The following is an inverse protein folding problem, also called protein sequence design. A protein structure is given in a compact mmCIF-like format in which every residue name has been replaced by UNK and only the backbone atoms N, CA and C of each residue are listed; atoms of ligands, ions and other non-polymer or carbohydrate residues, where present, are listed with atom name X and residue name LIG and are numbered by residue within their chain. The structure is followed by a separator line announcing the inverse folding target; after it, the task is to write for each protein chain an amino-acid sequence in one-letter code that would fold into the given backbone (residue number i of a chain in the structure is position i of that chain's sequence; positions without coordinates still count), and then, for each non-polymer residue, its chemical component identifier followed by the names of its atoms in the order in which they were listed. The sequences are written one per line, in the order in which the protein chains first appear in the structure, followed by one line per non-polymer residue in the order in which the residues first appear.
data_IF_010474869938
#
_entry.id   IF_010474869938
#
_cell.length_a   1.000
_cell.length_b   1.000
_cell.length_c   1.000
_cell.angle_alpha   90.00
_cell.angle_beta   90.00
_cell.angle_gamma   90.00
#
_symmetry.space_group_name_H-M   'P 1'
#
loop_
_entity.id
_entity.type
_entity.pdbx_description
1 polymer ?
#
# COMPACT_ATOMS: atom_id res chain seq x y z
N UNK A 1 -4.58 -43.78 1.15
CA UNK A 1 -3.15 -44.41 1.22
C UNK A 1 -2.26 -43.30 1.59
N UNK A 2 -1.61 -43.02 2.37
CA UNK A 2 -1.07 -41.76 3.21
C UNK A 2 0.59 -42.42 2.57
N UNK A 3 0.91 -41.81 1.69
CA UNK A 3 2.42 -41.94 0.96
C UNK A 3 3.37 -41.33 2.16
N UNK A 4 3.59 -41.98 3.01
CA UNK A 4 4.80 -41.41 3.36
C UNK A 4 6.18 -40.74 2.12
N UNK A 5 6.52 -39.76 2.76
CA UNK A 5 7.45 -39.46 1.45
C UNK A 5 8.29 -39.97 1.31
N UNK A 6 9.43 -40.33 0.84
CA UNK A 6 11.03 -41.36 0.78
C UNK A 6 11.76 -40.32 0.91
N UNK A 7 11.74 -39.20 1.25
CA UNK A 7 12.88 -38.48 1.23
C UNK A 7 12.64 -37.06 1.33
N UNK A 8 13.08 -36.30 2.27
CA UNK A 8 13.31 -34.51 2.23
C UNK A 8 13.72 -34.04 1.13
N UNK A 9 14.58 -34.88 0.10
CA UNK A 9 15.04 -34.72 -1.33
C UNK A 9 13.96 -34.19 -2.31
N UNK A 10 12.50 -34.95 -2.65
CA UNK A 10 11.68 -34.87 -2.95
C UNK A 10 10.92 -33.81 -3.10
N UNK A 11 10.09 -33.61 -1.77
CA UNK A 11 9.32 -32.84 -1.09
C UNK A 11 10.02 -30.97 -1.52
N UNK A 12 11.58 -31.15 -1.32
CA UNK A 12 12.50 -29.86 -1.51
C UNK A 12 12.51 -29.48 -3.19
N UNK A 13 12.69 -30.57 -3.61
CA UNK A 13 13.03 -30.38 -5.37
C UNK A 13 11.34 -30.10 -5.88
N UNK A 14 9.83 -30.69 -5.81
CA UNK A 14 9.16 -30.52 -5.76
C UNK A 14 8.68 -28.73 -5.86
N UNK A 15 8.89 -28.34 -4.13
CA UNK A 15 8.32 -27.08 -3.77
C UNK A 15 9.29 -26.40 -4.36
N UNK A 16 10.52 -26.22 -4.80
CA UNK A 16 11.45 -25.38 -5.92
C UNK A 16 10.97 -24.92 -7.12
N UNK A 17 10.14 -25.55 -7.58
CA UNK A 17 9.53 -25.17 -8.99
C UNK A 17 8.26 -24.12 -9.15
N UNK A 18 8.15 -24.07 -7.45
CA UNK A 18 6.99 -23.06 -7.00
C UNK A 18 7.57 -21.76 -7.62
N UNK A 19 6.64 -21.05 -8.38
CA UNK A 19 6.67 -19.55 -8.39
C UNK A 19 7.46 -18.92 -7.08
N UNK A 20 8.13 -17.92 -7.86
CA UNK A 20 8.95 -17.65 -7.07
C UNK A 20 8.84 -15.95 -7.39
N UNK A 21 8.80 -14.49 -6.84
CA UNK A 21 8.94 -13.41 -7.71
C UNK A 21 10.39 -12.37 -7.03
N UNK A 22 10.44 -10.68 -7.56
CA UNK A 22 11.65 -10.75 -6.70
C UNK A 22 10.86 -9.04 -6.43
N UNK A 23 10.29 -9.28 -4.90
CA UNK A 23 9.48 -7.93 -4.75
C UNK A 23 10.27 -7.35 -4.13
N UNK A 24 10.14 -5.84 -3.57
CA UNK A 24 10.29 -5.36 -2.20
C UNK A 24 9.36 -5.00 -0.93
N UNK A 25 9.37 -5.61 -0.08
CA UNK A 25 8.02 -5.16 0.63
C UNK A 25 8.93 -3.74 1.47
N UNK A 26 7.29 -2.73 1.90
CA UNK A 26 7.97 -1.80 2.40
C UNK A 26 6.89 -1.48 3.36
N UNK A 27 7.88 -0.48 4.79
CA UNK A 27 6.73 -0.28 5.55
C UNK A 27 7.03 0.91 6.16
N UNK A 28 6.26 1.71 6.87
CA UNK A 28 6.53 3.55 7.58
C UNK A 28 5.66 3.89 8.67
N UNK A 29 5.76 4.33 9.98
CA UNK A 29 5.41 4.60 11.09
C UNK A 29 6.17 5.63 11.58
N UNK A 30 5.19 6.22 12.11
CA UNK A 30 6.27 7.94 12.68
C UNK A 30 7.48 7.88 11.45
N UNK A 31 8.51 8.25 12.29
CA UNK A 31 9.57 8.77 11.35
C UNK A 31 10.57 7.33 10.79
N UNK A 32 10.07 6.25 11.27
CA UNK A 32 10.82 5.14 11.28
C UNK A 32 10.20 4.70 9.48
N UNK A 33 11.29 4.49 8.48
CA UNK A 33 11.23 3.83 7.22
C UNK A 33 11.68 2.08 6.91
N UNK A 34 11.41 1.23 6.32
CA UNK A 34 12.70 0.11 6.33
C UNK A 34 11.51 -0.50 4.93
N UNK A 35 13.00 -1.84 4.41
CA UNK A 35 11.96 -2.68 3.21
C UNK A 35 12.81 -3.72 3.68
N UNK A 36 12.11 -4.66 2.93
CA UNK A 36 13.03 -6.33 2.86
C UNK A 36 12.64 -6.58 1.26
N UNK A 37 13.41 -7.71 0.72
CA UNK A 37 13.42 -8.54 -0.54
C UNK A 37 12.81 -9.81 0.32
N UNK A 38 11.27 -9.89 -0.61
CA UNK A 38 10.31 -10.66 -0.24
C UNK A 38 10.23 -11.44 -1.97
N UNK A 39 10.22 -12.84 -1.91
CA UNK A 39 10.22 -13.91 -3.23
C UNK A 39 8.52 -14.40 -3.29
N UNK A 40 7.95 -14.46 -1.96
CA UNK A 40 6.61 -15.29 -1.94
C UNK A 40 5.52 -14.31 -1.82
N UNK A 41 5.19 -13.63 -3.05
CA UNK A 41 3.88 -12.82 -3.01
C UNK A 41 2.85 -13.69 -3.86
N UNK A 42 2.21 -13.36 -3.78
CA UNK A 42 0.59 -14.30 -4.80
C UNK A 42 -0.36 -13.10 -4.24
N UNK A 43 -1.22 -12.99 -5.77
CA UNK A 43 -2.90 -12.04 -5.61
C UNK A 43 -3.63 -13.68 -5.19
N UNK A 44 -4.34 -13.18 -3.84
CA UNK A 44 -5.36 -14.16 -3.91
C UNK A 44 -6.97 -14.05 -4.20
N UNK A 45 -7.20 -12.71 -4.35
CA UNK A 45 -8.75 -12.71 -4.73
C UNK A 45 -8.60 -11.64 -5.59
N UNK A 46 -10.14 -11.28 -6.23
CA UNK A 46 -10.52 -10.42 -7.08
C UNK A 46 -10.84 -9.22 -6.56
N UNK A 47 -11.55 -9.38 -6.09
CA UNK A 47 -12.95 -8.17 -5.06
C UNK A 47 -13.09 -8.68 -3.54
N UNK A 48 -12.67 -8.30 -2.68
CA UNK A 48 -11.46 -6.73 -3.31
C UNK A 48 -10.17 -7.94 -3.26
N UNK A 49 -9.63 -6.53 -4.42
CA UNK A 49 -7.92 -7.72 -4.61
C UNK A 49 -7.49 -7.58 -3.87
N UNK A 50 -6.77 -8.75 -2.97
CA UNK A 50 -5.96 -9.38 -2.03
C UNK A 50 -4.53 -9.84 -2.67
N UNK A 51 -3.68 -9.43 -1.61
CA UNK A 51 -2.53 -10.18 -1.82
C UNK A 51 -2.04 -11.06 -0.64
N UNK A 52 -1.75 -12.21 -0.73
CA UNK A 52 -0.86 -13.07 0.30
C UNK A 52 0.86 -12.45 0.32
N UNK A 53 1.46 -12.21 1.27
CA UNK A 53 3.13 -12.52 1.57
C UNK A 53 3.54 -13.11 2.78
N UNK A 54 4.32 -14.12 2.07
CA UNK A 54 5.24 -14.76 3.46
C UNK A 54 6.58 -14.22 3.55
N UNK A 55 6.88 -14.28 4.84
CA UNK A 55 8.00 -13.38 5.17
C UNK A 55 8.67 -14.37 6.43
N UNK A 56 10.03 -14.21 6.31
CA UNK A 56 10.79 -15.07 7.20
C UNK A 56 10.30 -14.30 8.44
N UNK A 57 10.07 -15.10 9.70
CA UNK A 57 9.87 -14.24 10.64
C UNK A 57 11.41 -13.59 11.69
N UNK A 58 11.13 -12.20 12.30
CA UNK A 58 12.14 -11.81 12.86
C UNK A 58 12.84 -10.62 12.15
N UNK A 59 11.81 -10.00 11.34
CA UNK A 59 11.97 -9.16 10.35
C UNK A 59 11.92 -7.70 11.07
N UNK A 60 12.71 -6.45 10.59
CA UNK A 60 12.44 -5.24 11.13
C UNK A 60 10.88 -4.46 11.02
N UNK A 61 10.60 -4.99 9.55
CA UNK A 61 8.96 -4.34 8.92
C UNK A 61 8.54 -4.85 10.11
N UNK A 62 8.40 -5.82 10.95
CA UNK A 62 6.88 -6.69 11.60
C UNK A 62 6.13 -5.62 12.82
N UNK A 63 6.80 -4.79 13.41
CA UNK A 63 6.65 -3.50 14.56
C UNK A 63 5.66 -2.53 13.45
N UNK A 64 6.95 -2.61 12.07
CA UNK A 64 6.29 -1.04 11.47
C UNK A 64 4.41 -1.35 10.78
N UNK A 65 4.80 -2.35 10.15
CA UNK A 65 3.45 -3.01 9.88
C UNK A 65 2.36 -3.43 11.07
N UNK A 66 2.72 -4.17 11.90
CA UNK A 66 1.82 -3.84 12.84
C UNK A 66 1.04 -2.49 13.26
N UNK A 67 1.96 -1.30 13.34
CA UNK A 67 1.75 -0.36 13.89
C UNK A 67 0.83 0.73 13.39
N UNK A 68 1.42 0.61 11.74
CA UNK A 68 1.05 1.17 10.35
C UNK A 68 -0.68 0.85 9.89
N UNK A 69 -0.57 -0.89 10.30
CA UNK A 69 -1.54 -1.73 9.49
C UNK A 69 -1.39 -1.58 8.39
N UNK A 70 -0.48 -1.17 7.86
CA UNK A 70 -0.04 -0.49 5.91
C UNK A 70 0.91 -1.31 6.14
N UNK A 71 1.27 -1.80 4.31
CA UNK A 71 2.57 -2.41 3.79
C UNK A 71 2.30 -1.86 1.97
N UNK A 72 3.27 -1.80 1.60
CA UNK A 72 3.75 -1.50 0.12
C UNK A 72 4.49 -3.02 -0.48
N UNK A 73 4.18 -3.20 -1.53
CA UNK A 73 4.57 -4.07 -2.29
C UNK A 73 5.33 -3.69 -3.66
N UNK A 74 6.85 -3.62 -4.16
CA UNK A 74 7.38 -2.88 -5.44
C UNK A 74 8.02 -4.54 -6.09
N UNK A 75 7.54 -4.63 -6.90
CA UNK A 75 8.54 -5.50 -7.75
C UNK A 75 9.27 -5.13 -8.36
N UNK A 76 10.32 -5.63 -8.23
CA UNK A 76 12.19 -5.37 -8.75
C UNK A 76 11.62 -5.87 -9.79
N UNK A 77 13.07 -4.90 -10.92
CA UNK A 77 13.02 -5.04 -12.44
C UNK A 77 14.58 -6.12 -12.06
N UNK A 78 14.87 -6.70 -13.16
CA UNK A 78 15.67 -7.77 -12.85
C UNK A 78 17.01 -7.76 -12.66
N UNK A 79 17.38 -6.53 -13.75
CA UNK A 79 18.67 -6.00 -13.63
C UNK A 79 18.89 -4.69 -12.34
N UNK A 80 17.41 -4.43 -11.28
CA UNK A 80 17.80 -3.29 -10.25
C UNK A 80 18.55 -4.48 -9.53
N UNK A 81 20.09 -4.04 -9.09
CA UNK A 81 21.03 -4.82 -8.35
C UNK A 81 21.51 -3.52 -7.30
N UNK A 82 20.62 -2.44 -7.52
CA UNK A 82 21.11 -1.63 -6.15
C UNK A 82 20.35 -1.43 -5.58
N UNK A 83 18.85 -1.50 -5.35
CA UNK A 83 17.64 -1.97 -4.69
C UNK A 83 18.05 -3.47 -3.67
N UNK A 84 18.42 -4.32 -4.62
CA UNK A 84 18.93 -5.99 -4.42
C UNK A 84 20.26 -6.02 -3.30
N UNK A 85 21.12 -4.85 -3.43
CA UNK A 85 22.19 -5.01 -2.37
C UNK A 85 21.46 -4.20 -1.22
N UNK A 86 21.28 -2.93 -1.29
CA UNK A 86 20.86 -2.59 -0.27
C UNK A 86 20.10 -3.24 0.84
N UNK A 87 18.58 -3.76 0.15
CA UNK A 87 17.90 -4.48 1.54
C UNK A 87 18.28 -6.03 1.69
N UNK A 88 19.23 -6.51 0.47
CA UNK A 88 19.68 -7.92 0.84
C UNK A 88 20.74 -7.98 2.23
N UNK A 89 20.93 -6.93 3.09
CA UNK A 89 21.24 -6.62 4.25
C UNK A 89 20.59 -6.57 5.27
N UNK A 90 19.86 -7.67 5.98
CA UNK A 90 19.19 -7.20 7.49
C UNK A 90 20.27 -7.38 8.54
N UNK A 91 20.30 -5.83 8.91
CA UNK A 91 21.07 -5.42 10.07
C UNK A 91 22.32 -4.20 9.78
N UNK A 92 22.73 -3.93 8.57
CA UNK A 92 23.47 -2.73 8.24
C UNK A 92 23.07 -1.68 8.91
N UNK A 93 21.77 -1.22 8.51
CA UNK A 93 20.97 -0.12 8.80
C UNK A 93 20.79 0.42 10.27
N UNK A 94 21.67 0.54 10.91
CA UNK A 94 21.74 1.21 12.48
C UNK A 94 20.74 2.19 12.60
N UNK A 95 19.27 1.90 12.33
CA UNK A 95 18.21 3.35 12.33
C UNK A 95 18.19 4.01 11.44
N UNK A 96 19.33 3.45 10.42
CA UNK A 96 19.24 5.05 9.27
C UNK A 96 18.41 4.76 7.95
N UNK A 97 17.81 5.21 7.85
CA UNK A 97 16.94 5.60 6.57
C UNK A 97 16.88 4.84 5.07
N UNK A 98 17.14 3.33 4.73
CA UNK A 98 17.82 3.01 3.20
C UNK A 98 16.63 3.84 2.55
N UNK A 99 15.62 4.59 2.46
CA UNK A 99 15.26 5.00 1.38
C UNK A 99 15.48 6.93 1.49
N UNK A 100 16.77 7.10 2.38
CA UNK A 100 17.17 8.46 1.89
C UNK A 100 17.93 8.66 0.98
N UNK A 101 18.09 9.55 0.10
CA UNK A 101 18.73 10.10 -1.25
C UNK A 101 17.73 8.81 -2.39
N UNK A 102 16.39 8.36 -2.29
CA UNK A 102 15.99 7.65 -3.19
C UNK A 102 14.71 8.38 -3.65
N UNK A 103 15.01 8.41 -5.13
CA UNK A 103 13.34 8.85 -5.28
C UNK A 103 12.33 7.62 -5.44
N UNK A 104 11.60 8.46 -4.69
CA UNK A 104 9.77 7.79 -4.34
C UNK A 104 8.66 8.35 -5.35
N UNK A 105 7.80 7.33 -5.50
CA UNK A 105 6.44 7.54 -6.39
C UNK A 105 5.39 8.74 -4.89
N UNK A 106 4.99 9.30 -5.63
CA UNK A 106 4.47 10.16 -5.45
C UNK A 106 3.10 10.05 -5.10
N UNK A 107 2.43 10.41 -3.86
CA UNK A 107 1.04 10.41 -3.54
C UNK A 107 0.83 8.42 -2.78
N UNK A 108 1.88 7.66 -2.34
CA UNK A 108 1.80 6.36 -1.70
C UNK A 108 1.62 6.80 -0.37
N UNK A 109 1.30 7.84 -0.11
CA UNK A 109 0.88 7.93 1.82
C UNK A 109 2.10 7.76 2.41
N UNK A 110 2.35 7.12 3.59
CA UNK A 110 3.42 7.32 4.07
C UNK A 110 4.47 6.31 3.53
N UNK A 111 3.98 5.02 2.78
CA UNK A 111 4.95 3.74 1.94
C UNK A 111 5.70 4.35 1.37
N UNK A 112 7.14 4.08 1.51
CA UNK A 112 8.49 4.39 0.56
C UNK A 112 7.77 3.23 -0.60
N UNK A 113 8.08 3.95 -1.56
CA UNK A 113 7.91 2.93 -3.06
C UNK A 113 8.98 3.32 -4.05
N UNK A 114 10.38 2.74 -4.34
CA UNK A 114 11.01 3.32 -5.00
C UNK A 114 10.53 3.65 -6.64
N UNK A 115 11.21 4.81 -7.27
CA UNK A 115 10.56 4.52 -8.55
C UNK A 115 10.92 3.90 -9.44
N UNK A 116 12.30 2.95 -9.10
CA UNK A 116 13.00 2.11 -9.87
C UNK A 116 12.05 0.58 -10.13
N UNK A 117 11.12 0.63 -9.39
CA UNK A 117 10.22 -0.51 -9.10
C UNK A 117 9.60 -0.71 -10.63
N UNK A 118 9.35 -2.02 -11.49
CA UNK A 118 8.49 -2.14 -12.51
C UNK A 118 6.64 -1.83 -11.93
N UNK A 119 6.45 -2.33 -11.00
CA UNK A 119 5.01 -2.08 -10.26
C UNK A 119 4.92 -2.10 -8.89
N UNK A 120 3.89 -1.88 -8.45
CA UNK A 120 3.77 -1.25 -7.24
C UNK A 120 2.45 -1.90 -6.91
N UNK A 121 2.17 -1.81 -5.36
CA UNK A 121 0.56 -2.00 -4.69
C UNK A 121 0.92 -1.32 -3.24
N UNK A 122 -0.15 -0.44 -2.80
CA UNK A 122 -0.26 -0.24 -1.78
C UNK A 122 -1.19 -0.82 -0.31
N UNK A 123 -1.18 -1.61 0.51
CA UNK A 123 -2.34 -2.24 0.77
C UNK A 123 -2.57 -2.21 2.62
N UNK A 124 -3.45 -2.33 2.71
CA UNK A 124 -3.91 -2.51 4.37
C UNK A 124 -4.05 -3.45 4.41
N UNK A 125 -3.46 -3.99 5.67
CA UNK A 125 -3.24 -5.39 6.18
C UNK A 125 -4.61 -5.38 6.92
N UNK A 126 -5.23 -7.01 6.02
CA UNK A 126 -6.24 -7.60 6.95
C UNK A 126 -6.37 -8.52 8.21
N UNK A 127 -5.02 -9.49 7.48
CA UNK A 127 -4.59 -10.18 8.45
C UNK A 127 -3.19 -10.33 8.53
N UNK A 128 -2.67 -10.58 9.81
CA UNK A 128 -1.28 -11.40 10.30
C UNK A 128 -1.37 -12.76 11.03
N UNK A 129 -0.88 -13.93 9.90
CA UNK A 129 -1.00 -15.27 10.31
C UNK A 129 0.60 -16.08 10.83
N UNK A 130 0.28 -16.27 11.84
CA UNK A 130 1.54 -17.25 11.87
C UNK A 130 1.28 -18.72 11.91
N UNK A 131 2.08 -19.46 10.71
CA UNK A 131 2.18 -20.61 10.48
C UNK A 131 2.59 -22.03 10.81
N UNK A 132 3.19 -21.24 12.31
CA UNK A 132 4.26 -22.61 13.43
C UNK A 132 5.67 -22.88 12.81
N UNK A 133 5.40 -22.04 11.38
CA UNK A 133 7.12 -22.08 10.60
C UNK A 133 7.97 -21.18 10.72
N UNK A 134 9.05 -21.39 9.53
CA UNK A 134 9.94 -20.03 9.52
C UNK A 134 9.73 -18.82 8.94
N UNK A 135 8.34 -18.60 7.95
CA UNK A 135 7.94 -17.58 7.84
C UNK A 135 6.67 -17.61 8.28
N UNK A 136 5.90 -16.28 8.32
CA UNK A 136 4.73 -15.54 8.51
C UNK A 136 4.07 -15.46 7.58
N UNK A 137 2.49 -15.27 7.41
CA UNK A 137 1.50 -15.25 6.28
C UNK A 137 1.26 -13.18 6.78
N UNK A 138 1.08 -12.43 6.06
CA UNK A 138 0.35 -10.96 5.64
C UNK A 138 -0.57 -11.06 4.65
N UNK A 139 -1.61 -10.70 4.98
CA UNK A 139 -3.03 -10.92 3.74
C UNK A 139 -2.91 -9.37 3.84
N UNK A 140 -3.06 -8.87 3.00
CA UNK A 140 -3.31 -7.21 2.83
C UNK A 140 -4.38 -6.53 1.49
N UNK A 141 -4.95 -5.89 1.77
CA UNK A 141 -6.15 -5.83 0.75
C UNK A 141 -5.52 -4.48 0.04
N UNK A 142 -5.15 -4.48 -1.46
CA UNK A 142 -5.10 -3.59 -2.36
C UNK A 142 -5.61 -2.34 -2.75
N UNK A 143 -5.13 -0.93 -1.97
CA UNK A 143 -6.37 -0.16 -2.18
C UNK A 143 -5.66 0.98 -3.33
N UNK A 144 -4.17 1.15 -3.35
CA UNK A 144 -3.60 1.71 -4.51
C UNK A 144 -2.39 0.75 -5.72
N UNK A 145 -2.25 1.36 -6.68
CA UNK A 145 -1.45 0.35 -7.51
C UNK A 145 -0.53 1.43 -8.91
N UNK A 146 0.60 0.98 -8.95
CA UNK A 146 0.88 1.39 -10.79
C UNK A 146 1.75 0.57 -11.29
N UNK A 147 2.18 1.03 -12.70
CA UNK A 147 2.74 0.35 -13.04
C UNK A 147 4.02 1.30 -13.66
N UNK A 148 5.59 1.02 -13.59
CA UNK A 148 6.13 2.22 -13.64
C UNK A 148 6.63 1.93 -15.33
N UNK A 149 6.42 2.11 -16.78
CA UNK A 149 7.34 2.10 -17.63
C UNK A 149 8.73 2.09 -17.87
N UNK A 150 9.95 2.13 -18.33
CA UNK A 150 10.54 2.15 -18.81
C UNK A 150 10.72 2.52 -19.98
N UNK A 151 11.34 3.37 -20.68
CA UNK A 151 11.43 3.77 -22.33
C UNK A 151 11.86 2.52 -22.91
N UNK A 152 12.70 1.93 -22.29
CA UNK A 152 12.60 0.18 -22.85
C UNK A 152 11.47 -0.32 -23.10
N UNK A 153 11.01 -0.52 -22.33
CA UNK A 153 9.72 -1.42 -22.23
C UNK A 153 8.69 -0.77 -23.37
N UNK A 154 8.51 0.34 -23.19
CA UNK A 154 7.62 0.53 -24.27
C UNK A 154 7.83 0.81 -25.59
N UNK A 155 9.02 0.61 -26.62
CA UNK A 155 9.93 0.00 -27.47
C UNK A 155 8.68 -1.19 -28.20
N UNK A 156 9.18 -2.23 -26.77
CA UNK A 156 8.15 -3.66 -26.55
C UNK A 156 7.05 -3.94 -26.64
N UNK A 157 6.50 -3.48 -26.71
CA UNK A 157 4.85 -2.72 -26.34
C UNK A 157 4.01 -3.11 -27.45
N UNK A 158 3.27 -4.20 -28.41
CA UNK A 158 2.79 -4.55 -29.58
C UNK A 158 1.26 -3.12 -28.89
N UNK A 159 0.72 -2.69 -29.80
CA UNK A 159 0.02 -1.48 -30.03
C UNK A 159 -1.49 -2.13 -29.72
N UNK A 160 -1.42 -3.22 -29.94
CA UNK A 160 -2.56 -3.68 -30.15
C UNK A 160 -3.20 -4.27 -28.43
N UNK A 161 -1.72 -4.47 -27.35
CA UNK A 161 -2.33 -4.14 -25.96
C UNK A 161 -2.94 -3.26 -25.03
N UNK A 162 -2.45 -2.27 -25.74
CA UNK A 162 -3.29 -0.97 -25.28
C UNK A 162 -4.51 -0.81 -25.74
N UNK A 163 -4.81 -0.92 -26.95
CA UNK A 163 -6.43 -0.83 -27.52
C UNK A 163 -7.35 -1.52 -26.78
N UNK A 164 -6.65 -2.94 -25.66
CA UNK A 164 -7.44 -3.89 -25.23
C UNK A 164 -8.36 -2.95 -23.68
N UNK A 165 -7.32 -2.30 -23.01
CA UNK A 165 -7.88 -1.46 -21.86
C UNK A 165 -8.67 -0.29 -22.06
N UNK A 166 -8.91 0.26 -22.77
CA UNK A 166 -9.88 1.44 -23.39
C UNK A 166 -11.00 0.58 -23.83
N UNK A 167 -11.50 -0.74 -24.25
CA UNK A 167 -12.39 -1.02 -24.06
C UNK A 167 -13.34 -2.14 -22.60
N UNK A 168 -12.83 -2.07 -21.79
CA UNK A 168 -13.05 -2.35 -20.34
C UNK A 168 -13.26 -1.18 -19.35
N UNK A 169 -13.44 0.08 -19.80
CA UNK A 169 -13.72 0.93 -18.96
C UNK A 169 -15.58 0.58 -18.67
N UNK A 170 -15.51 0.50 -17.30
CA UNK A 170 -17.01 0.38 -17.15
C UNK A 170 -17.53 1.63 -16.81
N UNK A 171 -19.13 1.67 -17.08
CA UNK A 171 -19.82 2.59 -17.38
C UNK A 171 -20.50 3.51 -16.12
N UNK A 172 -19.41 4.55 -16.15
CA UNK A 172 -19.84 5.65 -14.77
C UNK A 172 -21.32 6.01 -15.75
N UNK A 173 -21.96 5.53 -14.92
CA UNK A 173 -23.87 6.09 -15.21
C UNK A 173 -23.96 7.88 -14.98
N UNK A 174 -23.95 8.36 -16.07
CA UNK A 174 -24.21 9.82 -16.02
C UNK A 174 -24.88 10.11 -14.86
N UNK A 175 -25.24 10.92 -14.11
CA UNK A 175 -26.55 10.66 -13.10
C UNK A 175 -26.68 12.54 -14.20
N UNK A 176 -28.15 12.44 -13.98
CA UNK A 176 -28.72 13.69 -15.17
C UNK A 176 -28.91 14.72 -14.07
N UNK A 177 -28.24 15.98 -14.20
CA UNK A 177 -29.07 17.06 -13.85
C UNK A 177 -30.15 17.58 -14.19
N UNK A 178 -31.22 17.92 -13.58
CA UNK A 178 -32.33 18.63 -13.95
C UNK A 178 -31.98 20.28 -14.24
N UNK A 179 -32.48 20.60 -15.28
CA UNK A 179 -32.38 21.65 -15.40
C UNK A 179 -34.00 22.91 -14.84
N UNK A 180 -33.47 24.15 -14.09
CA UNK A 180 -34.03 25.55 -13.76
C UNK A 180 -35.34 25.47 -13.60
N UNK A 181 -36.13 25.74 -12.21
CA UNK A 181 -36.85 26.99 -12.54
C UNK A 181 -36.55 28.46 -12.11
N UNK A 182 -36.83 29.34 -12.68
CA UNK A 182 -36.56 30.60 -11.87
C UNK A 182 -38.49 31.30 -12.27
N UNK A 183 -39.22 31.88 -11.05
CA UNK A 183 -39.21 33.37 -10.91
C UNK A 183 -39.25 34.05 -9.84
N UNK A 184 -39.22 35.40 -10.18
CA UNK A 184 -38.57 36.37 -8.55
C UNK A 184 -39.98 37.03 -8.22
N UNK A 185 -39.81 37.29 -6.83
CA UNK A 185 -39.84 38.80 -6.49
C UNK A 185 -40.06 39.05 -5.21
N UNK A 186 -39.91 39.76 -4.47
CA UNK A 186 -39.92 40.90 -3.39
C UNK A 186 -40.95 40.29 -2.21
N UNK A 187 -40.33 40.48 -0.92
CA UNK A 187 -40.57 41.67 -0.09
C UNK A 187 -39.50 41.67 1.36
N UNK A 188 -39.12 42.87 1.28
CA UNK A 188 -38.47 43.74 2.75
C UNK A 188 -39.51 43.35 4.05
N UNK A 189 -39.21 43.31 5.00
CA UNK A 189 -39.76 43.80 6.53
C UNK A 189 -38.79 43.48 7.65
N UNK A 190 -38.03 44.61 7.92
CA UNK A 190 -37.70 44.89 9.60
C UNK A 190 -36.71 43.50 10.07
N UNK A 191 -35.52 44.12 10.84
CA UNK A 191 -35.01 43.57 11.85
C UNK A 191 -34.74 44.84 13.01
N UNK A 192 -35.54 44.85 13.91
CA UNK A 192 -34.95 45.51 15.05
C UNK A 192 -34.75 44.43 15.77
N UNK A 193 -33.62 45.55 16.41
CA UNK A 193 -32.67 45.10 18.01
C UNK A 193 -32.93 45.81 18.89
N UNK A 194 -33.52 45.60 19.83
CA UNK A 194 -32.93 45.46 21.06
C UNK A 194 -31.79 44.63 21.98
N UNK A 195 -30.39 44.73 22.39
CA UNK A 195 -30.03 45.26 23.56
C UNK A 195 -29.80 44.07 25.10
N UNK A 196 -28.42 43.85 24.41
CA UNK A 196 -28.10 43.26 25.78
C UNK A 196 -27.90 44.40 26.95
N UNK A 197 -27.50 43.62 28.17
CA UNK A 197 -26.37 44.23 29.15
C UNK A 197 -25.17 43.36 29.28
N UNK A 198 -23.96 44.32 29.46
CA UNK A 198 -23.01 43.59 30.13
C UNK A 198 -23.68 43.57 31.38
N UNK A 199 -22.42 42.36 32.00
CA UNK A 199 -22.09 42.99 33.38
C UNK A 199 -20.99 41.50 34.01
N UNK A 200 -19.73 41.16 33.72
CA UNK A 200 -18.92 41.98 34.33
C UNK A 200 -18.56 40.44 35.41
N UNK A 201 -17.06 40.13 35.20
CA UNK A 201 -15.97 39.31 36.50
C UNK A 201 -16.54 38.05 36.80
N UNK A 202 -15.56 37.46 37.02
CA UNK A 202 -15.36 36.25 37.79
C UNK A 202 -14.53 36.51 39.01
N UNK A 203 -14.65 35.94 39.96
CA UNK A 203 -14.05 36.43 41.41
C UNK A 203 -14.54 35.01 42.54
N UNK A 204 -12.95 34.22 43.14
CA UNK A 204 -13.58 33.43 44.38
C UNK A 204 -13.92 31.68 44.40
N UNK A 205 -12.88 30.91 44.24
CA UNK A 205 -11.80 29.98 44.96
C UNK A 205 -13.27 29.21 46.36
N UNK A 206 -12.89 27.97 46.45
CA UNK A 206 -12.44 27.34 47.72
C UNK A 206 -12.48 25.93 47.02
N UNK A 207 -11.60 24.92 47.26
CA UNK A 207 -10.86 24.54 48.47
C UNK A 207 -11.63 23.61 49.54
N UNK A 208 -11.97 22.68 49.63
CA UNK A 208 -11.90 21.44 50.69
C UNK A 208 -11.89 20.35 49.83
#
# INVERSE_FOLDING_TARGET
MTIEPTGRTELTMATDRMPVGRFLMTAAHGDHRNGMLVTRVQKCADDPITVTVAVRKGHALSPLIRDSAIFGLCELRGCDLMLSRLFNRPGELHGEDPFLGHDLVPDTGRLPIPVASASWVCCDLIRHLDIEADHEIYIGRVTAGGVIETPDEVLTADPASAARKRRNGIATKKVKKPARARPGLDNRVTKQTPKAPESEVPESKESA
#
